data_IF_000945439119
#
_entry.id   IF_000945439119
#
_cell.length_a   1.000
_cell.length_b   1.000
_cell.length_c   1.000
_cell.angle_alpha   90.00
_cell.angle_beta   90.00
_cell.angle_gamma   90.00
#
_symmetry.space_group_name_H-M   'P 1'
#
loop_
_entity.id
_entity.type
_entity.pdbx_description
1 polymer ?
2 water ?
#
# COMPACT_ATOMS: atom_id res chain seq x y z
N UNK A 3 11.48 -4.66 10.31
CA UNK A 3 10.01 -4.53 10.37
C UNK A 3 9.57 -4.04 11.72
N UNK A 4 8.46 -3.33 11.74
CA UNK A 4 7.92 -2.86 12.99
C UNK A 4 6.75 -3.75 13.39
N UNK A 5 6.04 -4.27 12.40
CA UNK A 5 4.91 -5.16 12.67
C UNK A 5 5.45 -6.46 13.23
N UNK A 6 4.56 -7.31 13.73
CA UNK A 6 5.00 -8.57 14.30
C UNK A 6 4.63 -9.77 13.46
N UNK A 7 4.45 -9.57 12.16
CA UNK A 7 4.09 -10.66 11.27
C UNK A 7 5.31 -11.48 10.89
N UNK A 8 5.07 -12.68 10.39
CA UNK A 8 6.13 -13.57 9.95
C UNK A 8 6.25 -13.43 8.45
N UNK A 9 7.35 -13.90 7.89
CA UNK A 9 7.53 -13.86 6.45
C UNK A 9 6.39 -14.60 5.75
N UNK A 10 5.89 -15.68 6.34
CA UNK A 10 4.78 -16.44 5.74
C UNK A 10 3.53 -15.56 5.59
N UNK A 11 3.22 -14.79 6.63
CA UNK A 11 2.06 -13.90 6.61
C UNK A 11 2.22 -12.85 5.50
N UNK A 12 3.42 -12.29 5.40
CA UNK A 12 3.69 -11.29 4.38
C UNK A 12 3.50 -11.90 3.00
N UNK A 13 4.02 -13.11 2.85
CA UNK A 13 3.90 -13.83 1.59
C UNK A 13 2.42 -14.01 1.25
N UNK A 14 1.62 -14.36 2.25
CA UNK A 14 0.20 -14.56 2.04
C UNK A 14 -0.50 -13.28 1.60
N UNK A 15 -0.13 -12.17 2.21
CA UNK A 15 -0.73 -10.90 1.86
C UNK A 15 -0.46 -10.55 0.40
N UNK A 16 0.79 -10.72 -0.02
CA UNK A 16 1.18 -10.40 -1.39
C UNK A 16 0.60 -11.36 -2.42
N UNK A 17 0.38 -12.60 -2.02
CA UNK A 17 -0.17 -13.57 -2.94
C UNK A 17 -1.69 -13.54 -3.04
N UNK A 18 -2.35 -13.29 -1.93
CA UNK A 18 -3.81 -13.29 -1.93
C UNK A 18 -4.55 -12.02 -2.32
N UNK A 19 -3.94 -10.87 -2.08
CA UNK A 19 -4.58 -9.59 -2.37
C UNK A 19 -3.94 -8.84 -3.54
N UNK A 20 -4.71 -8.63 -4.60
CA UNK A 20 -4.16 -7.95 -5.76
C UNK A 20 -4.71 -6.55 -5.98
N UNK A 21 -5.75 -6.18 -5.23
CA UNK A 21 -6.37 -4.87 -5.38
C UNK A 21 -5.73 -3.87 -4.40
N UNK A 22 -4.85 -3.02 -4.92
CA UNK A 22 -4.12 -2.05 -4.10
C UNK A 22 -4.46 -0.58 -4.31
N UNK A 23 -4.58 0.15 -3.21
CA UNK A 23 -4.80 1.60 -3.27
C UNK A 23 -3.48 2.14 -2.79
N UNK A 24 -2.75 2.81 -3.68
CA UNK A 24 -1.45 3.33 -3.31
C UNK A 24 -1.55 4.80 -2.98
N UNK A 25 -1.53 5.09 -1.69
CA UNK A 25 -1.64 6.45 -1.21
C UNK A 25 -0.33 7.22 -1.23
N UNK A 26 -0.34 8.38 -1.86
CA UNK A 26 0.87 9.18 -1.95
C UNK A 26 1.56 8.96 -3.28
N UNK A 27 0.81 8.40 -4.20
CA UNK A 27 1.31 8.12 -5.53
C UNK A 27 1.86 9.39 -6.12
N UNK A 28 2.86 9.24 -6.96
CA UNK A 28 3.52 10.37 -7.58
C UNK A 28 3.94 10.04 -9.00
N UNK A 29 3.95 11.06 -9.88
CA UNK A 29 4.33 10.90 -11.28
C UNK A 29 5.83 10.97 -11.52
N UNK A 30 6.56 11.42 -10.49
CA UNK A 30 8.02 11.55 -10.59
C UNK A 30 8.64 10.16 -10.59
N UNK A 31 9.36 9.82 -11.67
CA UNK A 31 9.99 8.52 -11.79
C UNK A 31 10.95 8.13 -10.72
N UNK A 32 11.62 9.11 -10.15
CA UNK A 32 12.57 8.80 -9.10
C UNK A 32 11.96 8.67 -7.72
N UNK A 33 10.66 8.92 -7.59
CA UNK A 33 10.02 8.81 -6.28
C UNK A 33 9.73 7.36 -5.93
N UNK A 34 9.98 6.98 -4.69
CA UNK A 34 9.73 5.61 -4.24
C UNK A 34 8.31 5.17 -4.56
N UNK A 35 7.35 6.07 -4.32
CA UNK A 35 5.95 5.78 -4.59
C UNK A 35 5.71 5.39 -6.05
N UNK A 36 6.41 6.06 -6.96
CA UNK A 36 6.27 5.77 -8.38
C UNK A 36 6.91 4.42 -8.73
N UNK A 37 8.12 4.20 -8.24
CA UNK A 37 8.83 2.95 -8.50
C UNK A 37 8.04 1.74 -8.02
N UNK A 38 7.57 1.79 -6.77
CA UNK A 38 6.80 0.69 -6.20
C UNK A 38 5.51 0.48 -6.99
N UNK A 39 4.84 1.57 -7.34
CA UNK A 39 3.60 1.42 -8.09
C UNK A 39 3.84 0.74 -9.44
N UNK A 40 4.88 1.16 -10.15
CA UNK A 40 5.17 0.56 -11.45
C UNK A 40 5.53 -0.91 -11.28
N UNK A 41 6.33 -1.21 -10.26
CA UNK A 41 6.72 -2.59 -10.00
C UNK A 41 5.48 -3.45 -9.79
N UNK A 42 4.56 -2.98 -8.95
CA UNK A 42 3.34 -3.73 -8.68
C UNK A 42 2.52 -3.94 -9.96
N UNK A 43 2.38 -2.88 -10.75
CA UNK A 43 1.63 -2.96 -12.00
C UNK A 43 2.27 -3.97 -12.94
N UNK A 44 3.60 -4.05 -12.92
CA UNK A 44 4.31 -5.00 -13.78
C UNK A 44 4.24 -6.41 -13.21
N UNK A 45 3.68 -6.56 -12.01
CA UNK A 45 3.58 -7.89 -11.43
C UNK A 45 2.16 -8.35 -11.16
N UNK A 46 1.26 -7.95 -12.05
CA UNK A 46 -0.13 -8.35 -11.95
C UNK A 46 -1.00 -7.75 -10.87
N UNK A 47 -0.59 -6.63 -10.29
CA UNK A 47 -1.40 -6.00 -9.26
C UNK A 47 -2.27 -4.93 -9.88
N UNK A 48 -3.45 -4.75 -9.32
CA UNK A 48 -4.38 -3.74 -9.79
C UNK A 48 -4.19 -2.60 -8.81
N UNK A 49 -3.43 -1.60 -9.24
CA UNK A 49 -3.09 -0.48 -8.39
C UNK A 49 -3.79 0.83 -8.67
N UNK A 50 -4.51 1.33 -7.67
CA UNK A 50 -5.21 2.59 -7.79
C UNK A 50 -4.52 3.71 -7.05
N UNK A 51 -3.97 4.68 -7.79
CA UNK A 51 -3.29 5.80 -7.14
C UNK A 51 -4.19 6.73 -6.34
N UNK A 52 -3.69 7.18 -5.21
CA UNK A 52 -4.44 8.09 -4.39
C UNK A 52 -3.58 9.24 -3.95
N UNK A 53 -3.97 10.44 -4.36
CA UNK A 53 -3.27 11.67 -4.01
C UNK A 53 -4.14 12.89 -4.36
N UNK A 54 -4.39 13.81 -3.40
CA UNK A 54 -5.22 14.97 -3.75
C UNK A 54 -4.41 15.98 -4.56
N UNK A 55 -3.10 15.88 -4.45
CA UNK A 55 -2.19 16.77 -5.16
C UNK A 55 -2.02 16.48 -6.66
N UNK A 56 -2.47 15.31 -7.12
CA UNK A 56 -2.35 14.95 -8.54
C UNK A 56 -3.62 14.41 -9.09
N UNK A 57 -3.78 14.59 -10.39
CA UNK A 57 -4.99 14.14 -11.05
C UNK A 57 -4.84 12.79 -11.76
N UNK A 58 -3.62 12.38 -12.02
CA UNK A 58 -3.37 11.06 -12.60
C UNK A 58 -1.89 10.67 -12.44
N UNK A 59 -1.67 9.39 -12.21
CA UNK A 59 -0.33 8.84 -12.04
C UNK A 59 -0.16 7.51 -12.77
N UNK A 60 0.94 7.42 -13.51
CA UNK A 60 1.31 6.27 -14.33
C UNK A 60 0.17 5.80 -15.21
N UNK A 61 -0.51 6.79 -15.79
CA UNK A 61 -1.61 6.52 -16.68
C UNK A 61 -2.83 5.99 -15.96
N UNK A 62 -3.06 6.44 -14.73
CA UNK A 62 -4.23 6.00 -13.99
C UNK A 62 -4.82 7.18 -13.24
N UNK A 63 -6.13 7.23 -13.17
CA UNK A 63 -6.78 8.33 -12.48
C UNK A 63 -6.37 8.34 -11.03
N UNK A 64 -6.05 9.49 -10.50
CA UNK A 64 -5.68 9.51 -9.10
C UNK A 64 -6.63 10.36 -8.28
N UNK A 65 -7.14 9.62 -7.31
CA UNK A 65 -8.16 10.04 -6.43
C UNK A 65 -7.74 10.74 -5.21
N UNK A 66 -8.64 11.56 -4.67
CA UNK A 66 -8.17 12.22 -3.46
C UNK A 66 -8.27 11.36 -2.21
N UNK A 67 -9.13 10.37 -2.26
CA UNK A 67 -9.36 9.55 -1.10
C UNK A 67 -9.56 8.16 -1.53
N UNK A 68 -9.40 7.15 -0.67
CA UNK A 68 -9.58 5.79 -1.22
C UNK A 68 -11.08 5.54 -1.40
N UNK A 69 -11.92 6.29 -0.70
CA UNK A 69 -13.37 6.16 -0.80
C UNK A 69 -13.87 6.54 -2.17
N UNK A 70 -13.11 7.37 -2.86
CA UNK A 70 -13.52 7.79 -4.18
C UNK A 70 -13.23 6.76 -5.22
N UNK A 71 -12.51 5.72 -4.84
CA UNK A 71 -12.19 4.66 -5.78
C UNK A 71 -13.40 3.79 -5.98
N UNK A 72 -13.88 3.71 -7.22
CA UNK A 72 -15.06 2.87 -7.39
C UNK A 72 -14.95 1.43 -6.86
N UNK A 73 -14.06 0.62 -7.43
CA UNK A 73 -13.87 -0.78 -7.07
C UNK A 73 -13.41 -1.19 -5.66
N UNK A 74 -13.36 -2.51 -5.43
CA UNK A 74 -12.92 -3.10 -4.17
C UNK A 74 -11.43 -2.84 -3.95
N UNK A 75 -11.04 -2.60 -2.71
CA UNK A 75 -9.64 -2.39 -2.35
C UNK A 75 -9.34 -3.33 -1.20
N UNK A 76 -8.23 -4.04 -1.29
CA UNK A 76 -7.86 -4.99 -0.25
C UNK A 76 -6.67 -4.49 0.56
N UNK A 77 -5.72 -3.86 -0.12
CA UNK A 77 -4.53 -3.34 0.55
C UNK A 77 -4.35 -1.84 0.31
N UNK A 78 -4.16 -1.10 1.40
CA UNK A 78 -3.90 0.34 1.30
C UNK A 78 -2.42 0.50 1.65
N UNK A 79 -1.65 0.87 0.64
CA UNK A 79 -0.20 1.03 0.74
C UNK A 79 0.10 2.51 0.92
N UNK A 80 0.68 2.84 2.07
CA UNK A 80 0.97 4.22 2.44
C UNK A 80 2.35 4.79 2.19
N UNK A 81 2.35 5.95 1.55
CA UNK A 81 3.56 6.71 1.27
C UNK A 81 3.17 8.11 1.75
N UNK A 82 3.07 8.26 3.07
CA UNK A 82 2.67 9.54 3.67
C UNK A 82 3.41 9.80 4.97
N UNK A 83 3.40 11.06 5.41
CA UNK A 83 4.05 11.42 6.66
C UNK A 83 3.23 10.75 7.76
N UNK A 84 3.90 10.23 8.80
CA UNK A 84 3.20 9.56 9.90
C UNK A 84 2.00 10.30 10.50
N UNK A 85 2.13 11.61 10.70
CA UNK A 85 1.05 12.39 11.29
C UNK A 85 -0.21 12.45 10.45
N UNK A 86 -0.11 12.04 9.19
CA UNK A 86 -1.26 12.06 8.28
C UNK A 86 -1.90 10.70 8.06
N UNK A 87 -1.24 9.65 8.52
CA UNK A 87 -1.74 8.31 8.28
C UNK A 87 -3.12 7.96 8.83
N UNK A 88 -3.47 8.51 9.99
CA UNK A 88 -4.76 8.21 10.61
C UNK A 88 -5.93 8.32 9.64
N UNK A 89 -5.90 9.39 8.87
CA UNK A 89 -6.92 9.73 7.89
C UNK A 89 -7.16 8.59 6.90
N UNK A 90 -6.08 8.14 6.28
CA UNK A 90 -6.17 7.08 5.31
C UNK A 90 -6.56 5.76 5.93
N UNK A 91 -6.22 5.59 7.20
CA UNK A 91 -6.62 4.38 7.89
C UNK A 91 -8.13 4.37 8.12
N UNK A 92 -8.67 5.51 8.53
CA UNK A 92 -10.12 5.60 8.76
C UNK A 92 -10.83 5.29 7.45
N UNK A 93 -10.29 5.83 6.37
CA UNK A 93 -10.85 5.59 5.06
C UNK A 93 -10.72 4.15 4.64
N UNK A 94 -9.60 3.54 4.99
CA UNK A 94 -9.37 2.14 4.66
C UNK A 94 -10.38 1.27 5.37
N UNK A 95 -10.73 1.66 6.60
CA UNK A 95 -11.70 0.90 7.38
C UNK A 95 -13.07 1.03 6.74
N UNK A 96 -13.44 2.26 6.41
CA UNK A 96 -14.73 2.53 5.78
C UNK A 96 -14.85 1.81 4.44
N UNK A 97 -13.73 1.70 3.75
CA UNK A 97 -13.70 1.04 2.45
C UNK A 97 -13.75 -0.47 2.55
N UNK A 98 -13.46 -1.00 3.72
CA UNK A 98 -13.47 -2.43 3.90
C UNK A 98 -12.18 -3.08 3.42
N UNK A 99 -11.09 -2.33 3.44
CA UNK A 99 -9.81 -2.91 3.05
C UNK A 99 -9.45 -3.94 4.10
N UNK A 100 -8.49 -4.79 3.78
CA UNK A 100 -8.06 -5.86 4.68
C UNK A 100 -6.71 -5.60 5.32
N UNK A 101 -5.89 -4.81 4.64
CA UNK A 101 -4.55 -4.53 5.10
C UNK A 101 -4.11 -3.10 4.94
N UNK A 102 -3.38 -2.62 5.93
CA UNK A 102 -2.81 -1.30 5.84
C UNK A 102 -1.31 -1.53 5.88
N UNK A 103 -0.64 -1.16 4.80
CA UNK A 103 0.80 -1.34 4.69
C UNK A 103 1.54 -0.01 4.82
N UNK A 104 2.29 0.14 5.90
CA UNK A 104 3.07 1.36 6.12
C UNK A 104 4.46 1.20 5.52
N UNK A 105 4.73 1.92 4.43
CA UNK A 105 6.05 1.85 3.81
C UNK A 105 7.07 2.46 4.77
N UNK A 106 8.34 2.39 4.43
CA UNK A 106 9.37 2.95 5.30
C UNK A 106 9.11 4.38 5.71
N UNK A 107 9.33 4.64 6.99
CA UNK A 107 9.17 5.96 7.58
C UNK A 107 7.77 6.54 7.57
N UNK A 108 6.76 5.71 7.40
CA UNK A 108 5.39 6.20 7.39
C UNK A 108 4.59 5.72 8.60
N UNK A 109 5.14 4.75 9.32
CA UNK A 109 4.46 4.19 10.48
C UNK A 109 4.09 5.20 11.56
N UNK A 110 2.86 5.08 12.06
CA UNK A 110 2.35 5.90 13.14
C UNK A 110 1.50 4.97 14.00
N UNK A 111 2.00 4.64 15.19
CA UNK A 111 1.40 3.75 16.19
C UNK A 111 -0.10 3.89 16.37
N UNK A 112 -0.55 5.10 16.66
CA UNK A 112 -1.98 5.32 16.89
C UNK A 112 -2.82 4.91 15.69
N UNK A 113 -2.36 5.25 14.49
CA UNK A 113 -3.10 4.90 13.27
C UNK A 113 -3.13 3.38 13.12
N UNK A 114 -1.99 2.75 13.37
CA UNK A 114 -1.90 1.29 13.26
C UNK A 114 -2.86 0.60 14.22
N UNK A 115 -2.89 1.07 15.46
CA UNK A 115 -3.77 0.48 16.46
C UNK A 115 -5.24 0.61 16.06
N UNK A 116 -5.62 1.77 15.54
CA UNK A 116 -6.99 1.96 15.11
C UNK A 116 -7.35 0.94 14.03
N UNK A 117 -6.47 0.75 13.06
CA UNK A 117 -6.72 -0.24 12.01
C UNK A 117 -6.84 -1.63 12.61
N UNK A 118 -5.91 -1.98 13.49
CA UNK A 118 -5.93 -3.28 14.12
C UNK A 118 -7.22 -3.53 14.86
N UNK A 119 -7.68 -2.53 15.59
CA UNK A 119 -8.91 -2.65 16.34
C UNK A 119 -10.10 -2.89 15.43
N UNK A 120 -10.05 -2.35 14.22
CA UNK A 120 -11.15 -2.52 13.26
C UNK A 120 -11.07 -3.85 12.51
N UNK A 121 -10.05 -4.65 12.81
CA UNK A 121 -9.91 -5.95 12.17
C UNK A 121 -8.91 -6.05 11.03
N UNK A 122 -8.27 -4.95 10.67
CA UNK A 122 -7.30 -4.99 9.59
C UNK A 122 -5.92 -5.44 10.04
N UNK A 123 -5.17 -6.01 9.10
CA UNK A 123 -3.82 -6.45 9.35
C UNK A 123 -2.96 -5.23 9.07
N UNK A 124 -1.87 -5.13 9.81
CA UNK A 124 -0.93 -4.03 9.77
C UNK A 124 0.44 -4.55 9.31
N UNK A 125 1.05 -3.92 8.31
CA UNK A 125 2.40 -4.29 7.87
C UNK A 125 3.15 -2.98 8.10
N UNK A 126 4.31 -3.02 8.75
CA UNK A 126 5.01 -1.78 9.01
C UNK A 126 6.51 -1.83 8.81
N UNK A 127 7.02 -0.74 8.26
CA UNK A 127 8.43 -0.57 7.95
C UNK A 127 8.93 -1.66 7.00
N UNK A 128 8.14 -1.91 5.96
CA UNK A 128 8.46 -2.85 4.90
C UNK A 128 8.10 -2.18 3.60
N UNK A 129 8.62 -2.69 2.50
CA UNK A 129 8.31 -2.16 1.17
C UNK A 129 7.66 -3.28 0.38
N UNK A 130 6.49 -3.02 -0.20
CA UNK A 130 5.79 -4.05 -0.97
C UNK A 130 6.69 -4.64 -2.07
N UNK A 131 7.45 -3.78 -2.73
CA UNK A 131 8.35 -4.23 -3.79
C UNK A 131 9.48 -5.09 -3.23
N UNK A 132 10.16 -4.60 -2.18
CA UNK A 132 11.26 -5.34 -1.56
C UNK A 132 10.79 -6.69 -1.03
N UNK A 133 9.61 -6.72 -0.43
CA UNK A 133 9.09 -7.96 0.12
C UNK A 133 8.71 -8.93 -1.00
N UNK A 134 8.21 -8.40 -2.10
CA UNK A 134 7.84 -9.25 -3.22
C UNK A 134 9.11 -9.91 -3.75
N UNK A 135 10.17 -9.12 -3.91
CA UNK A 135 11.44 -9.63 -4.41
C UNK A 135 12.09 -10.63 -3.45
N UNK A 136 11.93 -10.38 -2.16
CA UNK A 136 12.50 -11.21 -1.11
C UNK A 136 11.77 -12.52 -0.86
N UNK A 137 10.45 -12.45 -0.90
CA UNK A 137 9.61 -13.59 -0.60
C UNK A 137 9.02 -14.34 -1.76
N UNK A 138 8.81 -13.64 -2.85
CA UNK A 138 8.27 -14.26 -4.03
C UNK A 138 9.31 -13.99 -5.11
N UNK A 139 10.54 -14.28 -4.74
CA UNK A 139 11.67 -14.10 -5.62
C UNK A 139 11.69 -14.94 -6.87
N UNK A 140 12.36 -14.42 -7.89
CA UNK A 140 12.49 -15.14 -9.12
C UNK A 140 13.89 -14.82 -9.60
N UNK A 141 14.45 -15.71 -10.42
CA UNK A 141 15.77 -15.53 -10.97
C UNK A 141 15.82 -14.16 -11.68
N UNK A 142 16.93 -13.45 -11.58
CA UNK A 142 17.02 -12.15 -12.23
C UNK A 142 17.14 -12.28 -13.75
N UNK A 143 17.83 -13.29 -14.24
CA UNK A 143 17.93 -13.48 -15.67
C UNK A 143 17.72 -14.93 -16.03
N UNK A 144 16.86 -15.21 -16.98
CA UNK A 144 16.71 -16.64 -17.24
C UNK A 144 17.51 -17.05 -18.47
#
# INVERSE_FOLDING_TARGET
TRPIDGLTDEDIREILTRYKKIALVGASPKPERDANIVMKYLLEHGYDVYPVNPNYEEVLGRKCYPSVLDIPDKIEVVDLFVDPAKAWRFVVYAIKKGAKVVWFQYNTYYPLAARQAKEAGLIIVANRCMMREHERLLGEKLEHHHHHH
#
